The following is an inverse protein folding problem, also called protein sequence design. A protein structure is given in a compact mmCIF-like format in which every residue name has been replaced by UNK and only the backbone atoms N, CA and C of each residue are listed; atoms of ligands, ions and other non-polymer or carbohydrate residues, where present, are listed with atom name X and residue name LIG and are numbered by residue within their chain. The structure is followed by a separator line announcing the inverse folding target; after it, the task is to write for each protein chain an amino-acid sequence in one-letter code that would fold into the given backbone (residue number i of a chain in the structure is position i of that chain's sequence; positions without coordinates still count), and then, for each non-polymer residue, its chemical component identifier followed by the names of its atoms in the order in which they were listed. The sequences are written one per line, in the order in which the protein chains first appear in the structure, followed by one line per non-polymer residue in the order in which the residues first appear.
data_IF_872050410193
#
_entry.id   IF_872050410193
#
_cell.length_a   1.000
_cell.length_b   1.000
_cell.length_c   1.000
_cell.angle_alpha   90.00
_cell.angle_beta   90.00
_cell.angle_gamma   90.00
#
_symmetry.space_group_name_H-M   'P 1'
#
loop_
_entity.id
_entity.type
_entity.pdbx_description
1 polymer ?
#
# COMPACT_ATOMS: atom_id res chain seq x y z
N UNK A 1 -5.04 5.72 -15.10
CA UNK A 1 -5.79 4.66 -14.14
C UNK A 1 -5.93 3.40 -13.99
N UNK A 2 -5.42 2.58 -12.21
CA UNK A 2 -4.99 1.22 -12.72
C UNK A 2 -6.34 0.57 -12.73
N UNK A 3 -6.76 -0.47 -13.78
CA UNK A 3 -7.86 -1.31 -13.62
C UNK A 3 -7.93 -2.32 -13.14
N UNK A 4 -8.43 -3.31 -12.56
CA UNK A 4 -8.36 -4.07 -11.51
C UNK A 4 -9.59 -5.34 -12.04
N UNK A 5 -9.29 -6.00 -12.42
CA UNK A 5 -10.54 -6.99 -12.85
C UNK A 5 -10.31 -8.52 -11.60
N UNK A 6 -11.17 -8.77 -10.90
CA UNK A 6 -11.42 -10.00 -10.18
C UNK A 6 -12.31 -10.57 -10.68
N UNK A 7 -11.47 -11.89 -11.12
CA UNK A 7 -12.34 -12.86 -12.09
C UNK A 7 -12.84 -13.83 -10.98
N UNK A 8 -13.98 -13.54 -10.76
CA UNK A 8 -14.92 -14.03 -9.73
C UNK A 8 -15.97 -15.10 -10.48
N UNK A 9 -16.42 -14.48 -11.34
CA UNK A 9 -17.32 -15.34 -12.20
C UNK A 9 -17.02 -14.95 -14.25
N UNK A 10 -17.67 -15.37 -14.98
CA UNK A 10 -17.89 -15.03 -16.53
C UNK A 10 -17.78 -13.84 -17.01
N UNK A 11 -19.03 -13.15 -16.46
CA UNK A 11 -19.33 -11.85 -16.84
C UNK A 11 -18.18 -10.82 -16.70
N UNK A 12 -17.71 -11.19 -15.51
CA UNK A 12 -15.74 -9.86 -15.03
C UNK A 12 -14.71 -10.62 -15.85
N UNK A 13 -14.87 -11.69 -16.46
CA UNK A 13 -13.83 -12.27 -17.46
C UNK A 13 -13.86 -11.59 -18.73
N UNK A 14 -15.26 -11.72 -19.51
CA UNK A 14 -15.45 -11.29 -20.58
C UNK A 14 -15.09 -9.81 -20.54
N UNK A 15 -15.81 -8.77 -19.49
CA UNK A 15 -15.36 -7.55 -19.30
C UNK A 15 -14.03 -7.31 -19.08
N UNK A 16 -13.04 -8.31 -18.54
CA UNK A 16 -11.45 -7.50 -19.27
C UNK A 16 -11.07 -8.37 -20.44
N UNK A 17 -11.50 -9.33 -21.06
CA UNK A 17 -11.53 -9.51 -22.65
C UNK A 17 -11.19 -8.34 -23.21
N UNK A 18 -12.60 -7.94 -23.01
CA UNK A 18 -13.14 -6.60 -24.16
C UNK A 18 -12.23 -5.14 -23.26
N UNK A 19 -11.93 -5.07 -22.35
CA UNK A 19 -10.69 -4.18 -21.88
C UNK A 19 -9.80 -4.36 -22.76
N UNK A 20 -9.19 -5.34 -22.54
CA UNK A 20 -7.60 -6.05 -23.30
C UNK A 20 -7.51 -5.57 -24.82
N UNK A 21 -9.07 -5.87 -25.00
CA UNK A 21 -9.30 -6.21 -26.51
C UNK A 21 -9.35 -4.91 -27.99
N UNK A 22 -10.09 -3.46 -26.68
CA UNK A 22 -9.98 -2.13 -26.55
C UNK A 22 -8.55 -1.33 -26.43
N UNK A 23 -7.33 -1.83 -26.38
CA UNK A 23 -6.40 -1.18 -25.75
C UNK A 23 -5.42 -1.09 -26.99
N UNK A 24 -5.32 0.12 -26.83
CA UNK A 24 -4.30 0.22 -28.19
C UNK A 24 -2.96 -0.33 -28.66
N UNK A 25 -2.26 -0.81 -29.24
CA UNK A 25 -1.37 -1.45 -29.65
C UNK A 25 0.31 -0.21 -29.90
N UNK A 26 0.62 -0.39 -29.02
CA UNK A 26 1.79 0.61 -29.64
C UNK A 26 2.98 -0.29 -28.82
N UNK A 27 4.14 0.48 -30.11
CA UNK A 27 5.81 -0.14 -29.43
C UNK A 27 6.56 0.78 -28.61
N UNK A 28 5.91 2.13 -29.08
CA UNK A 28 6.59 3.07 -27.64
C UNK A 28 5.86 3.78 -26.93
N UNK A 29 4.74 3.19 -26.74
CA UNK A 29 3.96 2.97 -25.60
C UNK A 29 3.28 1.94 -25.07
N UNK A 30 3.80 1.06 -24.50
CA UNK A 30 2.85 -0.54 -24.64
C UNK A 30 1.90 -0.31 -23.33
N UNK A 31 0.94 -0.92 -23.57
CA UNK A 31 0.04 -1.30 -22.79
C UNK A 31 0.52 -2.55 -21.75
N UNK A 32 0.65 -2.76 -20.50
CA UNK A 32 1.06 -4.10 -19.32
C UNK A 32 -0.29 -4.85 -18.80
N UNK A 33 0.10 -5.89 -19.15
CA UNK A 33 -1.16 -6.64 -18.52
C UNK A 33 -0.54 -7.46 -17.48
N UNK A 34 -1.25 -7.31 -16.09
CA UNK A 34 -0.34 -8.02 -15.03
C UNK A 34 -1.53 -9.44 -14.52
N UNK A 35 -1.33 -10.76 -15.23
CA UNK A 35 -2.22 -11.34 -14.37
C UNK A 35 -1.25 -12.04 -12.83
N UNK A 36 -1.81 -12.33 -11.96
CA UNK A 36 -1.78 -12.62 -10.18
C UNK A 36 -2.67 -13.25 -9.47
N UNK A 37 -2.37 -13.81 -8.68
CA UNK A 37 -3.72 -14.68 -7.37
C UNK A 37 -3.25 -13.65 -6.88
N UNK A 38 -4.79 -13.03 -6.41
CA UNK A 38 -4.94 -11.91 -5.20
C UNK A 38 -4.59 -12.41 -3.60
N UNK A 39 -3.26 -11.70 -3.13
CA UNK A 39 -2.96 -11.70 -1.96
C UNK A 39 -3.87 -11.13 -1.23
N UNK A 40 -4.16 -12.43 0.31
CA UNK A 40 -4.91 -11.88 0.82
C UNK A 40 -5.06 -10.24 2.23
N UNK A 41 -3.64 -10.20 1.78
CA UNK A 41 -2.71 -8.64 2.36
C UNK A 41 -3.14 -8.00 1.31
N UNK A 42 -3.36 -8.11 0.08
CA UNK A 42 -3.91 -6.67 -0.65
C UNK A 42 -4.99 -5.89 -0.03
N UNK A 43 -6.16 -6.19 0.14
CA UNK A 43 -7.30 -5.97 0.48
C UNK A 43 -7.15 -5.26 2.26
N UNK A 44 -6.75 -6.15 2.85
CA UNK A 44 -5.87 -5.42 3.99
C UNK A 44 -5.45 -4.12 4.13
N UNK A 45 -4.42 -3.98 3.17
CA UNK A 45 -2.92 -3.15 2.90
C UNK A 45 -3.75 -1.83 2.28
N UNK A 46 -4.92 -2.23 1.51
CA UNK A 46 -5.56 -1.51 0.48
C UNK A 46 -7.27 -0.70 1.71
N UNK A 47 -6.85 -1.40 3.06
CA UNK A 47 -8.09 -0.44 3.72
C UNK A 47 -7.15 -0.01 4.99
N UNK A 48 -5.85 -0.34 5.63
CA UNK A 48 -4.77 0.19 6.19
C UNK A 48 -5.24 1.74 5.91
N UNK A 49 -4.46 2.10 4.71
CA UNK A 49 -4.44 3.41 4.10
C UNK A 49 -5.69 4.39 3.70
N UNK A 50 -6.09 4.19 3.65
CA UNK A 50 -7.82 5.55 3.86
C UNK A 50 -7.63 5.14 5.49
N UNK A 51 -7.70 4.51 6.30
CA UNK A 51 -7.82 4.60 7.62
C UNK A 51 -6.74 5.50 8.43
N UNK A 52 -5.65 5.23 7.58
CA UNK A 52 -4.43 6.19 8.34
C UNK A 52 -4.26 7.72 7.62
N UNK A 53 -5.28 7.89 6.44
CA UNK A 53 -5.30 9.07 5.72
C UNK A 53 -6.79 9.97 6.37
N UNK A 54 -7.64 8.90 6.86
CA UNK A 54 -8.69 9.74 7.86
C UNK A 54 -7.88 10.52 9.13
N UNK A 55 -6.85 9.57 9.75
CA UNK A 55 -6.76 9.74 11.25
C UNK A 55 -5.56 11.21 10.24
N UNK A 56 -4.72 11.04 9.75
CA UNK A 56 -3.87 12.05 9.64
C UNK A 56 -4.81 13.37 8.99
N UNK A 57 -5.73 13.33 8.81
CA UNK A 57 -6.63 14.51 8.60
C UNK A 57 -7.47 14.83 9.67
N UNK A 58 -7.65 14.04 10.69
CA UNK A 58 -8.13 14.16 11.23
C UNK A 58 -7.77 14.57 13.01
N UNK A 59 -6.69 14.21 13.19
CA UNK A 59 -5.97 14.10 14.45
C UNK A 59 -4.45 15.28 14.33
N UNK A 60 -4.75 15.93 15.07
CA UNK A 60 -3.31 17.19 15.10
C UNK A 60 -2.30 16.59 16.95
N UNK A 61 -1.55 16.07 16.16
CA UNK A 61 -0.03 15.32 16.82
C UNK A 61 0.35 16.20 17.46
N UNK A 62 0.51 16.73 18.93
CA UNK A 62 1.43 17.83 19.67
C UNK A 62 1.93 18.81 18.72
N UNK A 63 0.23 19.63 17.94
CA UNK A 63 0.68 20.75 17.71
C UNK A 63 0.64 20.80 15.98
N UNK A 64 1.25 19.59 15.80
CA UNK A 64 1.78 18.70 14.30
C UNK A 64 0.54 17.87 13.55
N UNK A 65 0.47 18.02 11.96
CA UNK A 65 -0.33 16.83 11.25
C UNK A 65 0.48 16.02 10.91
N UNK A 66 0.43 14.95 11.36
CA UNK A 66 1.44 14.00 10.32
C UNK A 66 0.56 12.79 8.96
N UNK A 67 1.87 12.74 8.71
CA UNK A 67 1.60 12.34 7.17
C UNK A 67 1.05 10.86 7.16
N UNK A 68 -0.01 10.03 6.24
CA UNK A 68 -0.64 8.44 6.76
C UNK A 68 0.49 7.74 6.67
N UNK A 69 1.84 8.12 6.27
CA UNK A 69 3.27 7.27 6.20
C UNK A 69 3.42 7.46 8.25
N UNK A 70 3.71 8.40 8.46
CA UNK A 70 4.07 8.68 9.76
C UNK A 70 3.32 8.13 10.79
N UNK A 71 1.63 7.82 10.65
CA UNK A 71 0.95 7.11 11.39
C UNK A 71 0.93 5.74 10.87
N UNK A 72 1.47 5.58 9.90
CA UNK A 72 2.19 3.62 9.58
C UNK A 72 2.74 3.54 10.80
N UNK A 73 3.71 4.33 10.57
CA UNK A 73 5.63 3.75 11.39
C UNK A 73 5.30 4.26 12.68
N UNK A 74 4.37 4.80 13.44
CA UNK A 74 3.87 5.55 14.74
C UNK A 74 3.27 3.92 15.38
N UNK A 75 1.88 3.28 14.44
CA UNK A 75 1.58 2.26 14.84
C UNK A 75 1.74 1.10 15.37
N UNK A 76 2.75 0.88 13.93
CA UNK A 76 3.91 -0.17 13.56
C UNK A 76 4.79 -0.36 15.35
N UNK A 77 4.92 0.79 15.24
CA UNK A 77 5.96 0.58 16.40
C UNK A 77 5.72 0.30 17.65
N UNK A 78 3.86 0.98 17.99
CA UNK A 78 3.28 0.52 19.12
C UNK A 78 3.03 -1.12 19.20
N UNK A 79 2.49 -1.60 17.75
CA UNK A 79 2.03 -2.59 17.82
C UNK A 79 3.30 -3.68 18.27
N UNK A 80 4.18 -3.57 17.49
CA UNK A 80 5.96 -4.07 17.68
C UNK A 80 5.81 -4.25 19.28
N UNK A 81 6.04 -3.17 20.15
CA UNK A 81 5.87 -3.43 21.87
C UNK A 81 5.02 -4.39 22.56
N UNK A 82 3.73 -4.09 21.74
CA UNK A 82 2.58 -5.00 21.97
C UNK A 82 2.82 -6.34 21.96
N UNK A 83 3.34 -6.65 20.79
CA UNK A 83 4.24 -7.94 20.88
C UNK A 83 5.78 -8.70 21.82
N UNK A 84 5.90 -7.23 22.34
CA UNK A 84 7.30 -7.65 23.17
C UNK A 84 8.15 -7.87 22.07
N UNK A 85 8.05 -7.25 20.69
CA UNK A 85 9.24 -7.00 19.87
C UNK A 85 9.85 -5.81 19.85
N UNK A 86 11.21 -6.06 19.28
CA UNK A 86 11.76 -4.32 19.59
C UNK A 86 11.89 -4.09 17.99
N UNK A 87 11.89 -2.63 17.73
CA UNK A 87 12.23 -2.02 16.75
C UNK A 87 13.33 -2.12 16.40
N UNK A 88 13.83 -2.84 15.09
CA UNK A 88 15.42 -2.83 14.42
C UNK A 88 15.95 -1.41 14.32
N UNK A 89 17.41 -1.17 14.81
CA UNK A 89 17.81 0.05 14.46
C UNK A 89 18.94 -0.47 13.76
N UNK A 90 19.66 0.41 13.25
CA UNK A 90 21.52 0.82 12.56
C UNK A 90 21.84 1.65 12.81
N UNK A 91 23.43 1.60 12.31
CA UNK A 91 24.06 3.17 12.13
C UNK A 91 23.77 3.29 11.56
N UNK A 92 23.49 4.88 11.06
CA UNK A 92 23.09 5.68 10.22
C UNK A 92 24.69 5.98 8.89
N UNK A 93 24.62 6.41 7.80
CA UNK A 93 25.64 6.48 6.87
C UNK A 93 26.62 8.03 7.64
N UNK A 94 25.68 8.58 8.34
CA UNK A 94 26.14 10.25 8.60
C UNK A 94 26.72 10.25 10.14
N UNK A 95 26.62 8.48 10.67
CA UNK A 95 27.42 8.66 12.40
C UNK A 95 25.68 8.49 13.31
N UNK A 96 24.30 8.75 12.79
CA UNK A 96 23.37 8.66 13.70
C UNK A 96 23.06 7.19 13.72
N UNK A 97 21.99 7.16 14.12
CA UNK A 97 20.77 5.87 14.47
C UNK A 97 19.70 6.03 13.49
N UNK A 98 19.97 5.22 12.63
CA UNK A 98 18.57 4.57 11.90
C UNK A 98 17.41 3.72 12.32
N UNK A 99 16.21 3.88 12.43
CA UNK A 99 15.38 3.21 12.62
C UNK A 99 14.72 2.12 11.53
N UNK A 100 14.75 0.91 11.03
CA UNK A 100 14.33 0.28 9.71
C UNK A 100 12.59 0.15 10.85
N UNK A 101 11.78 0.57 9.64
CA UNK A 101 11.01 -0.10 9.28
C UNK A 101 9.84 -1.36 9.30
N UNK A 102 8.67 -2.02 9.76
CA UNK A 102 8.68 -3.07 9.12
C UNK A 102 7.57 -2.87 7.76
#
# INVERSE_FOLDING_TARGET
MKQLFLLRNEAIRNNAIDAILSLPIDDKSPHEVHVKEPKRTKAQNDRMWPMLQDVSRQVLWHGQRLSPEDWKDILTALWLKTKKLEQRSVPGIDGGVVLLGV
#
